data_IF_453871967406
#
_entry.id   IF_453871967406
#
_cell.length_a   1.000
_cell.length_b   1.000
_cell.length_c   1.000
_cell.angle_alpha   90.00
_cell.angle_beta   90.00
_cell.angle_gamma   90.00
#
_symmetry.space_group_name_H-M   'P 1'
#
loop_
_entity.id
_entity.type
_entity.pdbx_description
1 polymer ?
#
# COMPACT_ATOMS: atom_id res chain seq x y z
N UNK A 1 6.44 5.62 -7.74
CA UNK A 1 5.47 5.83 -8.44
C UNK A 1 4.62 4.82 -8.69
N UNK A 2 4.89 3.75 -10.40
CA UNK A 2 4.14 3.11 -11.27
C UNK A 2 4.56 1.32 -9.99
N UNK A 3 5.41 1.56 -9.40
CA UNK A 3 5.81 0.60 -8.01
C UNK A 3 4.49 0.49 -7.26
N UNK A 4 4.38 1.50 -7.00
CA UNK A 4 3.68 2.09 -5.30
C UNK A 4 1.91 1.98 -5.45
N UNK A 5 1.72 2.05 -7.37
CA UNK A 5 0.47 1.32 -8.05
C UNK A 5 0.47 0.00 -7.55
N UNK A 6 1.39 -0.72 -8.72
CA UNK A 6 1.58 -2.27 -8.32
C UNK A 6 1.04 -2.79 -7.24
N UNK A 7 1.88 -1.93 -6.02
CA UNK A 7 1.98 -2.07 -4.94
C UNK A 7 0.45 -2.03 -3.84
N UNK A 8 0.01 -0.76 -4.44
CA UNK A 8 -1.78 -0.96 -3.91
C UNK A 8 -2.44 -1.26 -4.83
N UNK A 9 -2.54 -1.78 -6.03
CA UNK A 9 -3.71 -2.98 -6.35
C UNK A 9 -3.21 -4.02 -6.09
N UNK A 10 -2.79 -4.70 -5.88
CA UNK A 10 -2.11 -5.98 -5.00
C UNK A 10 -2.90 -6.32 -3.77
N UNK A 11 -2.71 -5.07 -2.58
CA UNK A 11 -2.83 -5.30 -2.09
C UNK A 11 -4.35 -5.03 -1.52
N UNK A 12 -5.02 -3.88 -2.12
CA UNK A 12 -6.27 -3.44 -2.29
C UNK A 12 -6.73 -3.96 -3.72
N UNK A 13 -7.26 -4.92 -3.37
CA UNK A 13 -8.36 -5.71 -4.56
C UNK A 13 -9.60 -5.07 -4.33
N UNK A 14 -10.26 -5.24 -5.72
CA UNK A 14 -11.04 -4.51 -6.15
C UNK A 14 -11.65 -2.84 -6.06
N UNK A 15 -9.88 -2.12 -5.49
CA UNK A 15 -10.07 -0.64 -5.66
C UNK A 15 -9.69 -0.26 -6.82
N UNK A 16 -10.14 0.83 -7.91
CA UNK A 16 -9.86 1.53 -8.37
C UNK A 16 -9.11 2.95 -8.10
N UNK A 17 -7.94 3.11 -8.16
CA UNK A 17 -7.01 4.45 -8.06
C UNK A 17 -7.35 5.37 -9.27
N UNK A 18 -7.59 6.73 -8.43
CA UNK A 18 -8.10 7.34 -9.25
C UNK A 18 -7.47 8.86 -9.52
N UNK A 19 -6.22 8.59 -8.33
CA UNK A 19 -4.86 9.75 -8.62
C UNK A 19 -3.72 9.29 -7.77
N UNK A 20 -2.78 9.69 -7.99
CA UNK A 20 -1.39 9.60 -7.41
C UNK A 20 -0.86 10.01 -7.66
N UNK A 21 -0.27 10.91 -6.53
CA UNK A 21 0.86 12.61 -6.47
C UNK A 21 1.94 12.17 -5.76
N UNK A 22 3.08 12.81 -5.89
CA UNK A 22 4.25 12.84 -4.66
C UNK A 22 4.13 13.53 -3.70
N UNK A 23 4.59 13.57 -2.21
CA UNK A 23 4.40 14.40 -1.61
C UNK A 23 5.46 14.34 -0.72
N UNK A 24 6.19 15.31 0.34
CA UNK A 24 6.99 15.32 1.53
C UNK A 24 5.96 15.49 2.62
N UNK A 25 6.37 14.12 3.20
CA UNK A 25 5.71 13.95 4.77
C UNK A 25 7.44 13.72 5.51
N UNK A 26 7.44 14.67 6.61
CA UNK A 26 8.18 14.09 7.90
C UNK A 26 10.14 14.20 6.83
N UNK A 27 10.28 14.79 6.07
CA UNK A 27 10.95 14.97 5.15
C UNK A 27 11.55 14.28 4.47
N UNK A 28 10.55 13.21 3.90
CA UNK A 28 10.37 11.86 3.04
C UNK A 28 9.51 12.08 1.83
N UNK A 29 9.90 11.63 0.78
CA UNK A 29 9.37 11.86 0.06
C UNK A 29 8.67 10.62 -0.14
N UNK A 30 6.99 10.32 0.10
CA UNK A 30 5.97 9.85 -0.45
C UNK A 30 4.85 9.70 -1.14
N UNK A 31 4.47 8.84 -1.60
CA UNK A 31 3.32 8.27 -2.63
C UNK A 31 1.92 8.72 -2.17
N UNK A 32 1.50 9.23 -2.27
CA UNK A 32 0.08 9.43 -1.63
C UNK A 32 -1.37 9.48 -3.33
N UNK A 33 -2.09 8.11 -2.86
CA UNK A 33 -2.73 7.27 -3.82
C UNK A 33 -4.42 7.97 -3.23
N UNK A 34 -5.00 8.25 -3.91
CA UNK A 34 -6.50 8.31 -4.00
C UNK A 34 -7.18 7.35 -4.76
N UNK A 35 -7.87 6.25 -4.15
CA UNK A 35 -8.41 5.43 -4.64
C UNK A 35 -10.23 5.12 -4.60
N UNK A 36 -10.79 4.33 -5.13
CA UNK A 36 -12.26 4.10 -4.71
C UNK A 36 -12.20 2.62 -4.53
N UNK A 37 -12.96 2.54 -3.16
CA UNK A 37 -13.20 1.20 -2.82
C UNK A 37 -14.38 -0.18 -3.30
N UNK A 38 -14.84 -0.77 -3.67
CA UNK A 38 -15.88 -1.58 -4.31
C UNK A 38 -17.18 -0.96 -3.44
N UNK A 39 -17.52 -0.50 -2.85
CA UNK A 39 -18.60 0.68 -1.97
C UNK A 39 -18.76 2.43 -2.50
N UNK A 40 -17.67 2.37 -3.71
CA UNK A 40 -17.84 4.11 -4.02
C UNK A 40 -17.08 4.62 -2.85
N UNK A 41 -16.85 4.57 -2.04
CA UNK A 41 -15.74 5.63 -0.95
C UNK A 41 -14.62 5.04 -1.72
N UNK A 42 -14.04 6.81 -1.76
CA UNK A 42 -13.25 7.64 -1.52
C UNK A 42 -12.36 7.23 -0.72
N UNK A 43 -10.80 7.00 -0.30
CA UNK A 43 -9.89 6.83 0.60
C UNK A 43 -8.35 6.93 0.32
N UNK A 44 -7.98 7.60 0.81
CA UNK A 44 -6.30 8.14 0.08
C UNK A 44 -5.35 6.71 1.17
N UNK A 45 -4.49 6.91 0.93
CA UNK A 45 -3.49 5.45 0.82
C UNK A 45 -1.82 6.63 0.84
N UNK A 46 -1.12 6.11 1.91
CA UNK A 46 0.32 6.38 1.56
C UNK A 46 0.89 5.83 1.62
N UNK A 47 1.87 5.23 0.92
CA UNK A 47 2.82 4.37 0.03
C UNK A 47 4.29 5.54 0.26
N UNK A 48 4.84 4.85 1.15
CA UNK A 48 6.67 5.12 1.75
C UNK A 48 7.18 4.08 0.82
N UNK A 49 7.84 4.33 -0.02
CA UNK A 49 9.13 3.21 -0.77
C UNK A 49 10.05 2.93 -0.03
N UNK A 50 10.46 3.99 1.40
CA UNK A 50 11.62 3.52 1.52
C UNK A 50 11.32 3.05 2.93
N UNK A 51 10.00 2.74 3.45
CA UNK A 51 9.48 1.92 4.45
C UNK A 51 9.61 0.24 3.89
N UNK A 52 10.61 -0.28 4.46
CA UNK A 52 10.95 -1.74 3.96
C UNK A 52 9.17 -2.81 4.82
N UNK A 53 8.61 -3.49 3.61
CA UNK A 53 7.97 -4.34 4.67
C UNK A 53 8.16 -5.07 5.73
N UNK A 54 7.48 -4.98 6.82
CA UNK A 54 7.95 -5.57 7.98
C UNK A 54 7.98 -7.40 7.48
N UNK A 55 9.04 -7.97 7.98
CA UNK A 55 9.31 -9.43 7.82
C UNK A 55 7.73 -10.02 7.95
N UNK A 56 7.44 -10.60 6.78
CA UNK A 56 5.95 -11.25 7.03
C UNK A 56 6.47 -12.65 7.97
N UNK A 57 5.97 -12.42 9.50
CA UNK A 57 6.40 -13.78 10.13
C UNK A 57 5.96 -14.64 9.26
N UNK A 58 6.96 -15.86 8.84
CA UNK A 58 6.73 -17.09 8.67
C UNK A 58 5.60 -17.57 9.78
N UNK A 59 4.86 -18.46 8.91
CA UNK A 59 3.98 -19.31 10.14
C UNK A 59 4.70 -20.11 10.53
N UNK A 60 4.82 -19.96 12.07
CA UNK A 60 5.19 -20.86 12.82
C UNK A 60 5.00 -22.01 12.69
N UNK A 61 5.59 -23.33 11.82
CA UNK A 61 4.86 -24.54 11.67
C UNK A 61 5.00 -25.28 13.55
N UNK A 62 4.39 -24.67 14.56
CA UNK A 62 3.69 -25.65 15.38
C UNK A 62 3.22 -27.11 15.20
N UNK A 63 4.19 -27.84 14.92
CA UNK A 63 3.91 -29.27 14.64
C UNK A 63 5.29 -30.06 15.35
N UNK A 64 4.46 -30.78 16.59
CA UNK A 64 4.99 -31.61 17.40
C UNK A 64 6.04 -32.70 16.59
N UNK A 65 6.81 -32.87 17.77
CA UNK A 65 7.69 -34.50 18.03
C UNK A 65 8.01 -34.50 19.19
#
# INVERSE_FOLDING_TARGET
MADSVRRFERDHRGSRVLSVERMQSDGRDVNRIKAMDDRGRVRVYVDDPQRRPPPRRAPTRDDHD
#
